data_IF_475253123928
#
_entry.id   IF_475253123928
#
_cell.length_a   1.000
_cell.length_b   1.000
_cell.length_c   1.000
_cell.angle_alpha   90.00
_cell.angle_beta   90.00
_cell.angle_gamma   90.00
#
_symmetry.space_group_name_H-M   'P 1'
#
loop_
_entity.id
_entity.type
_entity.pdbx_description
1 polymer ?
#
# COMPACT_ATOMS: atom_id res chain seq x y z
N UNK A 1 16.01 4.48 40.46
CA UNK A 1 14.68 4.22 39.03
C UNK A 1 14.71 3.15 38.36
N UNK A 2 14.01 1.84 38.17
CA UNK A 2 14.65 1.05 37.10
C UNK A 2 14.77 1.50 35.71
N UNK A 3 15.86 1.44 35.15
CA UNK A 3 16.10 1.39 34.05
C UNK A 3 14.98 0.54 32.83
N UNK A 4 13.84 0.89 32.71
CA UNK A 4 13.11 -0.40 31.89
C UNK A 4 13.88 -0.44 31.43
N UNK A 5 14.27 -2.29 30.39
CA UNK A 5 15.21 -3.04 29.81
C UNK A 5 13.50 -3.04 28.70
N UNK A 6 14.03 -2.18 27.60
CA UNK A 6 13.09 -1.99 26.74
C UNK A 6 13.86 -2.89 25.17
N UNK A 7 12.63 -3.90 24.84
CA UNK A 7 13.07 -4.52 23.73
C UNK A 7 12.77 -4.02 22.54
N UNK A 8 13.67 -3.95 21.07
CA UNK A 8 13.37 -3.18 20.34
C UNK A 8 12.81 -3.99 18.97
N UNK A 9 11.85 -3.61 18.14
CA UNK A 9 11.47 -4.16 17.16
C UNK A 9 11.30 -3.66 15.79
N UNK A 10 11.61 -3.77 14.87
CA UNK A 10 11.73 -3.20 13.77
C UNK A 10 10.60 -3.97 12.91
N UNK A 11 9.70 -2.19 12.25
CA UNK A 11 8.26 -3.00 11.57
C UNK A 11 8.36 -2.17 10.00
N UNK A 12 7.35 -2.32 9.50
CA UNK A 12 7.48 -1.64 8.04
C UNK A 12 6.42 -0.40 8.85
N UNK A 13 6.91 0.70 7.99
CA UNK A 13 6.19 1.82 8.36
C UNK A 13 5.17 1.81 7.51
N UNK A 14 4.57 1.66 6.61
CA UNK A 14 3.54 1.10 5.65
C UNK A 14 3.36 -0.85 5.45
N UNK A 15 2.82 -1.03 6.36
CA UNK A 15 1.99 -2.48 6.36
C UNK A 15 2.23 -3.06 4.70
N UNK A 16 3.10 -4.15 4.72
CA UNK A 16 3.35 -5.24 2.90
C UNK A 16 4.45 -4.42 2.32
N UNK A 17 4.88 -3.13 2.60
CA UNK A 17 5.39 -2.62 1.52
C UNK A 17 7.20 -2.08 2.33
N UNK A 18 8.18 -3.00 2.27
CA UNK A 18 8.99 -2.85 3.04
C UNK A 18 10.04 -1.73 2.57
N UNK A 19 10.26 -1.34 0.69
CA UNK A 19 10.87 -0.33 0.24
C UNK A 19 10.40 1.22 1.09
N UNK A 20 9.34 1.12 1.58
CA UNK A 20 8.96 2.69 2.48
C UNK A 20 9.56 2.80 3.67
N UNK A 21 10.77 1.63 3.99
CA UNK A 21 11.41 1.54 5.33
C UNK A 21 10.76 1.15 6.02
N UNK A 22 11.71 1.16 6.98
CA UNK A 22 11.72 0.27 8.46
C UNK A 22 11.16 1.78 9.35
N UNK A 23 10.38 1.36 10.88
CA UNK A 23 10.12 1.97 12.02
C UNK A 23 10.84 1.30 13.20
N UNK A 24 10.99 1.90 14.42
CA UNK A 24 11.03 1.12 15.34
C UNK A 24 10.41 1.43 16.31
N UNK A 25 9.91 0.58 17.42
CA UNK A 25 8.93 -0.08 18.54
C UNK A 25 9.90 -0.25 19.36
N UNK A 26 9.36 0.29 21.00
CA UNK A 26 10.29 -0.10 22.04
C UNK A 26 9.02 -0.82 22.95
N UNK A 27 9.01 -1.82 23.39
CA UNK A 27 8.17 -2.28 24.36
C UNK A 27 8.81 -2.86 25.88
N UNK A 28 8.73 -3.15 26.89
CA UNK A 28 9.11 -3.68 27.99
C UNK A 28 9.86 -5.02 27.85
N UNK A 29 10.77 -5.14 28.05
CA UNK A 29 11.48 -6.51 27.99
C UNK A 29 10.70 -8.29 28.29
N UNK A 30 10.39 -7.64 29.56
CA UNK A 30 9.67 -8.77 30.46
C UNK A 30 7.89 -9.61 29.87
N UNK A 31 7.90 -8.36 28.75
CA UNK A 31 6.13 -8.53 28.53
C UNK A 31 6.41 -8.64 27.12
N UNK A 32 7.50 -8.27 26.57
CA UNK A 32 7.73 -9.13 25.24
C UNK A 32 8.06 -10.79 25.48
N UNK A 33 9.22 -10.77 26.24
CA UNK A 33 9.26 -12.55 26.57
C UNK A 33 8.07 -13.08 26.76
N UNK A 34 6.96 -12.65 27.80
CA UNK A 34 6.06 -12.80 28.18
C UNK A 34 4.63 -13.28 26.83
N UNK A 35 4.72 -12.53 26.14
CA UNK A 35 3.97 -12.59 25.10
C UNK A 35 4.73 -12.98 23.52
N UNK A 36 5.68 -13.65 23.66
CA UNK A 36 6.49 -14.54 22.90
C UNK A 36 6.36 -13.76 21.40
N UNK A 37 6.77 -12.12 21.53
CA UNK A 37 6.46 -11.21 20.26
C UNK A 37 7.71 -11.80 19.42
N UNK A 38 7.15 -12.06 18.23
CA UNK A 38 8.48 -12.51 17.27
C UNK A 38 8.86 -11.54 16.58
N UNK A 39 10.47 -11.29 16.33
CA UNK A 39 10.91 -10.58 15.89
C UNK A 39 11.01 -10.49 14.66
N UNK A 40 10.76 -9.93 13.62
CA UNK A 40 10.52 -10.07 12.12
C UNK A 40 11.84 -9.77 11.94
N UNK A 41 12.45 -8.25 11.94
CA UNK A 41 13.64 -8.07 11.51
C UNK A 41 14.42 -7.90 12.70
N UNK A 42 15.83 -8.45 12.77
CA UNK A 42 17.02 -8.30 12.98
C UNK A 42 18.26 -7.63 12.77
N UNK A 43 18.57 -7.01 11.81
CA UNK A 43 19.41 -6.69 10.92
C UNK A 43 18.91 -6.19 9.39
N UNK A 44 20.38 -5.90 8.50
CA UNK A 44 19.99 -5.35 7.46
C UNK A 44 19.59 -6.36 6.55
N UNK A 45 18.59 -5.84 5.56
CA UNK A 45 18.02 -6.95 4.67
C UNK A 45 18.24 -6.74 3.22
N UNK A 46 18.85 -7.85 2.74
CA UNK A 46 19.40 -8.04 1.56
C UNK A 46 18.13 -8.89 0.32
N UNK A 47 17.41 -7.92 -0.02
CA UNK A 47 16.48 -8.25 -1.21
C UNK A 47 17.15 -8.29 -2.42
N UNK A 48 17.05 -9.63 -3.11
CA UNK A 48 17.32 -9.97 -4.39
C UNK A 48 16.93 -8.63 -5.57
N UNK A 49 17.23 -8.52 -6.53
CA UNK A 49 16.93 -7.53 -7.91
C UNK A 49 16.30 -8.30 -8.64
N UNK A 50 14.98 -8.18 -8.71
CA UNK A 50 14.03 -9.48 -9.62
C UNK A 50 14.47 -9.25 -11.33
N UNK A 51 15.05 -7.67 -11.46
CA UNK A 51 15.68 -7.93 -12.64
C UNK A 51 16.89 -7.79 -12.48
N UNK A 52 17.69 -8.98 -12.93
CA UNK A 52 19.06 -9.32 -13.27
C UNK A 52 18.66 -9.91 -15.20
N UNK A 53 19.35 -8.51 -15.76
CA UNK A 53 18.88 -9.55 -17.62
C UNK A 53 17.55 -9.02 -17.82
N UNK A 54 17.34 -7.93 -19.16
CA UNK A 54 18.22 -8.22 -20.50
C UNK A 54 18.45 -6.29 -20.53
N UNK A 55 19.57 -5.89 -21.13
CA UNK A 55 20.04 -5.12 -22.11
C UNK A 55 20.71 -5.81 -23.31
N UNK A 56 19.88 -6.22 -24.73
CA UNK A 56 20.52 -6.56 -25.32
C UNK A 56 21.34 -5.31 -26.04
N UNK A 57 22.42 -5.25 -25.86
CA UNK A 57 23.87 -4.31 -26.13
C UNK A 57 23.33 -4.67 -27.67
N UNK A 58 23.54 -4.38 -28.73
CA UNK A 58 23.74 -4.96 -29.88
C UNK A 58 25.82 -4.67 -29.88
N UNK A 59 26.32 -5.41 -30.68
CA UNK A 59 27.51 -5.26 -30.85
C UNK A 59 28.03 -4.29 -31.33
N UNK A 60 27.15 -3.55 -32.62
CA UNK A 60 27.06 -2.26 -33.24
C UNK A 60 26.71 -0.72 -32.84
N UNK A 61 26.16 -0.86 -31.09
CA UNK A 61 25.32 0.48 -30.57
C UNK A 61 26.84 0.95 -29.95
N UNK A 62 27.47 2.03 -30.82
CA UNK A 62 29.06 2.46 -29.73
C UNK A 62 27.88 3.72 -29.31
N UNK A 63 27.42 3.36 -28.19
CA UNK A 63 27.14 3.63 -27.17
C UNK A 63 28.17 4.17 -26.55
N UNK A 64 28.38 5.91 -25.30
CA UNK A 64 29.76 6.03 -24.47
C UNK A 64 29.40 5.31 -23.17
N UNK A 65 30.75 4.18 -23.02
CA UNK A 65 30.53 3.11 -22.14
C UNK A 65 30.01 3.59 -20.56
N UNK A 66 28.89 3.58 -20.33
CA UNK A 66 28.76 4.12 -19.19
C UNK A 66 27.67 2.77 -18.52
N UNK A 67 29.24 2.63 -17.79
CA UNK A 67 28.53 1.49 -16.85
C UNK A 67 27.82 1.04 -15.80
N UNK A 68 26.34 0.87 -15.96
CA UNK A 68 25.02 1.04 -15.38
C UNK A 68 25.41 0.32 -13.71
N UNK A 69 25.60 0.82 -12.80
CA UNK A 69 25.78 0.36 -11.53
C UNK A 69 24.47 -0.30 -10.87
N UNK A 70 24.68 -1.53 -11.72
CA UNK A 70 23.57 -2.98 -11.18
C UNK A 70 24.26 -3.41 -9.95
N UNK A 71 23.64 -2.59 -9.01
CA UNK A 71 22.97 -3.75 -7.25
C UNK A 71 22.42 -4.60 -7.52
N UNK A 72 22.84 -5.71 -7.54
CA UNK A 72 22.28 -6.93 -7.82
C UNK A 72 21.34 -7.38 -6.56
N UNK A 73 21.16 -6.37 -5.55
CA UNK A 73 20.67 -7.07 -4.16
C UNK A 73 19.87 -5.20 -3.84
N UNK A 74 18.46 -4.60 -2.88
CA UNK A 74 18.42 -3.60 -2.21
C UNK A 74 18.64 -4.00 -1.27
N UNK A 75 19.51 -2.80 -0.11
CA UNK A 75 19.90 -3.35 1.14
C UNK A 75 19.18 -2.64 1.97
N UNK A 76 17.93 -2.86 2.84
CA UNK A 76 17.83 -2.27 4.12
C UNK A 76 17.88 -2.26 5.21
N UNK A 77 18.51 -0.84 5.77
CA UNK A 77 18.75 -1.10 7.14
C UNK A 77 17.70 -0.57 7.95
N UNK A 78 17.74 -1.30 9.13
CA UNK A 78 17.12 -0.87 10.10
C UNK A 78 17.09 0.90 10.97
N UNK A 79 16.61 1.46 11.18
CA UNK A 79 16.75 2.99 11.22
C UNK A 79 17.23 3.18 12.68
N UNK A 80 18.36 3.95 12.82
CA UNK A 80 18.67 4.89 13.98
C UNK A 80 17.56 4.41 14.88
N UNK A 81 17.73 4.08 16.08
CA UNK A 81 16.79 4.26 17.60
C UNK A 81 17.04 5.64 18.03
N UNK A 82 17.24 6.95 17.30
CA UNK A 82 17.04 7.88 17.63
C UNK A 82 16.05 8.94 17.34
N UNK A 83 15.76 10.12 17.49
CA UNK A 83 14.60 10.84 17.88
C UNK A 83 13.30 10.89 18.33
N UNK A 84 12.06 11.70 18.56
CA UNK A 84 11.07 11.49 18.73
C UNK A 84 10.44 9.83 19.64
N UNK A 85 9.51 9.95 19.88
CA UNK A 85 9.00 9.16 20.24
C UNK A 85 7.00 9.43 20.51
N UNK A 86 6.12 8.20 20.13
CA UNK A 86 4.65 8.17 20.61
C UNK A 86 4.96 6.90 21.81
N UNK A 87 4.10 7.40 23.36
CA UNK A 87 3.34 6.74 23.99
C UNK A 87 2.09 6.31 24.01
N UNK A 88 1.97 4.53 22.72
CA UNK A 88 0.77 4.13 23.56
C UNK A 88 0.46 3.17 24.55
N UNK A 89 -0.49 2.76 24.71
CA UNK A 89 -0.94 1.96 25.51
C UNK A 89 -1.28 0.26 24.96
N UNK A 90 -1.29 -0.35 25.40
CA UNK A 90 -1.69 -1.79 24.66
C UNK A 90 -2.51 -2.69 26.07
N UNK A 91 -3.87 -2.97 26.03
CA UNK A 91 -4.27 -3.92 26.77
C UNK A 91 -4.46 -5.11 26.16
N UNK A 92 -4.04 -5.90 26.87
CA UNK A 92 -4.05 -7.54 26.26
C UNK A 92 -4.01 -7.91 27.32
N UNK A 93 -4.78 -9.68 27.37
CA UNK A 93 -4.93 -10.20 28.45
C UNK A 93 -5.13 -9.45 29.77
N UNK A 94 -6.02 -8.68 29.76
CA UNK A 94 -6.70 -8.36 31.22
C UNK A 94 -5.29 -6.91 32.00
N UNK A 95 -3.90 -6.83 31.14
CA UNK A 95 -2.84 -5.82 31.33
C UNK A 95 -3.05 -4.89 30.22
N UNK A 96 -2.38 -3.72 31.40
CA UNK A 96 -1.84 -2.28 30.37
C UNK A 96 -0.68 -2.40 29.92
N UNK A 97 0.08 -2.50 28.84
CA UNK A 97 1.34 -2.22 28.74
C UNK A 97 2.01 -1.12 28.42
N UNK A 98 2.86 -0.37 28.16
CA UNK A 98 3.42 0.80 27.45
C UNK A 98 3.66 0.26 25.83
N UNK A 99 3.94 0.57 24.98
CA UNK A 99 4.18 1.03 23.96
C UNK A 99 4.85 2.18 23.48
N UNK A 100 6.28 2.48 23.05
CA UNK A 100 6.88 3.56 22.64
C UNK A 100 6.90 3.42 21.08
N UNK A 101 6.15 4.41 20.43
CA UNK A 101 6.30 4.06 18.47
C UNK A 101 7.36 5.03 18.23
N UNK A 102 8.06 5.22 16.88
CA UNK A 102 8.99 6.57 16.42
C UNK A 102 8.05 7.36 16.25
N UNK A 103 8.33 8.43 16.23
CA UNK A 103 7.21 9.45 15.62
C UNK A 103 6.24 9.33 14.12
N UNK A 104 7.07 9.12 13.73
CA UNK A 104 7.30 8.96 12.00
C UNK A 104 6.38 7.52 11.54
N UNK A 105 5.85 6.54 12.79
CA UNK A 105 5.27 5.60 12.53
C UNK A 105 3.59 6.18 12.37
N UNK A 106 2.88 5.26 11.50
CA UNK A 106 1.37 5.46 11.28
C UNK A 106 0.81 4.46 12.75
N UNK A 107 -0.70 4.83 12.95
CA UNK A 107 -1.52 3.99 13.84
C UNK A 107 -1.80 2.52 12.80
N UNK A 108 -1.84 3.07 11.75
CA UNK A 108 -1.80 1.37 11.47
C UNK A 108 -1.18 0.33 10.90
N UNK A 109 0.26 0.74 11.15
CA UNK A 109 1.66 0.10 11.08
C UNK A 109 1.94 -0.32 12.63
N UNK A 110 1.47 0.16 13.71
CA UNK A 110 1.38 -0.43 14.43
C UNK A 110 0.43 -1.38 14.76
N UNK A 111 -0.73 -1.33 14.11
CA UNK A 111 -2.01 -2.19 14.20
C UNK A 111 -1.78 -3.58 13.66
N UNK A 112 -1.15 -3.40 12.23
CA UNK A 112 -0.62 -4.53 11.56
C UNK A 112 0.46 -5.42 12.21
N UNK A 113 1.19 -4.76 12.83
CA UNK A 113 2.46 -5.21 13.13
C UNK A 113 1.40 -6.02 14.66
N UNK A 114 0.52 -5.72 15.61
CA UNK A 114 0.17 -6.33 16.78
C UNK A 114 -1.07 -7.06 15.97
N UNK A 115 -1.63 -6.71 15.15
CA UNK A 115 -2.19 -8.11 14.41
C UNK A 115 -1.83 -9.46 13.87
N UNK A 116 0.07 -8.81 13.54
CA UNK A 116 0.71 -10.31 12.95
C UNK A 116 1.11 -11.25 13.81
N UNK A 117 0.93 -10.64 15.95
CA UNK A 117 1.00 -12.00 16.32
C UNK A 117 0.26 -11.38 17.53
N UNK A 118 -0.37 -10.92 18.11
CA UNK A 118 -1.22 -10.70 19.20
C UNK A 118 -2.57 -11.36 19.23
N UNK A 119 -3.49 -11.54 20.59
CA UNK A 119 -4.53 -12.73 20.16
C UNK A 119 -5.53 -11.11 19.60
N UNK A 120 -7.35 -11.34 19.06
CA UNK A 120 -8.15 -11.31 18.77
C UNK A 120 -8.76 -9.93 19.72
N UNK A 121 -8.43 -10.08 21.37
CA UNK A 121 -8.87 -9.44 22.65
C UNK A 121 -8.25 -8.28 22.75
N UNK A 122 -7.20 -7.79 22.03
CA UNK A 122 -6.46 -6.40 22.00
C UNK A 122 -6.69 -5.34 22.10
N UNK A 123 -6.45 -4.49 22.76
CA UNK A 123 -6.74 -2.88 22.54
C UNK A 123 -5.68 -2.12 22.40
N UNK A 124 -5.44 -0.92 21.72
CA UNK A 124 -4.43 -0.17 21.15
C UNK A 124 -5.38 1.10 21.82
N UNK A 125 -4.79 1.90 22.88
CA UNK A 125 -5.22 2.96 23.26
C UNK A 125 -3.74 4.31 22.68
N UNK A 126 -4.42 5.03 21.93
CA UNK A 126 -3.93 6.60 21.25
C UNK A 126 -3.34 7.35 22.01
N UNK A 127 -2.03 7.74 21.37
CA UNK A 127 -1.28 9.12 22.44
C UNK A 127 -2.96 10.34 22.60
N UNK A 128 -3.51 10.02 21.80
CA UNK A 128 -4.68 11.13 21.75
C UNK A 128 -6.10 10.44 22.73
N UNK A 129 -5.66 9.32 23.71
CA UNK A 129 -6.89 8.81 24.56
C UNK A 129 -7.95 8.13 23.65
N UNK A 130 -7.71 7.88 22.18
CA UNK A 130 -8.50 7.07 21.22
C UNK A 130 -8.12 5.41 21.82
N UNK A 131 -9.27 4.73 22.07
CA UNK A 131 -8.88 3.49 21.61
C UNK A 131 -9.26 2.70 20.93
N UNK A 132 -8.85 1.35 20.18
CA UNK A 132 -9.15 1.07 19.24
C UNK A 132 -9.13 -0.78 19.50
N UNK A 133 -10.05 -1.06 19.01
CA UNK A 133 -10.19 -2.72 19.07
C UNK A 133 -9.63 -3.67 17.97
N UNK A 134 -9.07 -4.23 18.59
CA UNK A 134 -8.23 -5.54 17.34
C UNK A 134 -9.37 -6.71 17.09
N UNK A 135 -10.58 -6.64 18.53
CA UNK A 135 -11.15 -7.96 17.99
C UNK A 135 -12.39 -8.18 16.68
N UNK A 136 -11.76 -7.07 16.06
CA UNK A 136 -12.84 -7.33 14.23
C UNK A 136 -11.38 -7.21 13.73
N UNK A 137 -12.14 -8.18 12.43
CA UNK A 137 -11.31 -7.89 11.67
C UNK A 137 -10.68 -6.79 10.96
N UNK A 138 -9.61 -6.57 11.53
CA UNK A 138 -9.06 -5.31 10.49
C UNK A 138 -8.43 -4.98 9.80
N UNK A 139 -9.31 -5.75 8.53
CA UNK A 139 -9.22 -5.57 7.19
C UNK A 139 -7.91 -4.19 6.98
N UNK A 140 -6.60 -3.81 7.23
CA UNK A 140 -5.72 -3.39 7.13
C UNK A 140 -5.41 -3.40 5.45
N UNK A 141 -5.46 -2.45 4.49
CA UNK A 141 -5.30 -2.44 3.70
C UNK A 141 -6.21 -2.62 2.84
N UNK A 142 -7.79 -3.21 2.75
CA UNK A 142 -8.58 -2.65 1.52
C UNK A 142 -8.59 -1.44 1.11
N UNK A 143 -7.62 -1.02 -0.04
CA UNK A 143 -8.39 -0.28 -0.94
C UNK A 143 -8.81 -0.72 -2.00
N UNK A 144 -10.04 0.04 -3.03
CA UNK A 144 -10.34 -0.17 -3.65
C UNK A 144 -10.57 0.61 -5.04
N UNK A 145 -10.66 0.04 -6.21
CA UNK A 145 -10.93 1.06 -7.28
C UNK A 145 -12.69 0.74 -7.38
N UNK A 146 -12.64 1.76 -7.97
CA UNK A 146 -14.26 2.20 -7.90
C UNK A 146 -14.39 2.69 -9.54
N UNK A 147 -15.38 2.74 -9.91
CA UNK A 147 -16.01 3.22 -11.20
C UNK A 147 -17.57 3.58 -11.19
N UNK A 148 -17.75 5.01 -10.92
CA UNK A 148 -18.71 5.66 -10.41
C UNK A 148 -19.33 6.52 -11.79
N UNK A 149 -20.42 6.70 -12.21
CA UNK A 149 -21.52 6.99 -13.55
C UNK A 149 -22.05 7.95 -13.15
N UNK A 150 -21.79 9.43 -13.95
CA UNK A 150 -22.09 10.76 -13.79
C UNK A 150 -23.49 10.89 -15.06
N UNK A 151 -24.74 10.25 -14.95
CA UNK A 151 -25.87 10.54 -16.07
C UNK A 151 -25.59 11.68 -16.66
N UNK A 152 -25.87 13.18 -16.39
CA UNK A 152 -25.50 14.64 -17.03
C UNK A 152 -24.72 14.50 -17.93
N UNK A 153 -23.51 14.05 -17.64
CA UNK A 153 -22.00 14.38 -18.32
C UNK A 153 -22.19 13.02 -19.35
N UNK A 154 -22.57 12.12 -19.42
CA UNK A 154 -22.60 10.81 -19.85
C UNK A 154 -21.09 10.15 -19.14
N UNK A 155 -20.51 10.25 -18.18
CA UNK A 155 -19.23 9.77 -17.73
C UNK A 155 -18.83 9.08 -16.84
N UNK A 156 -17.85 8.20 -16.67
CA UNK A 156 -17.21 7.60 -15.77
C UNK A 156 -16.07 7.94 -15.07
N UNK A 157 -15.85 7.96 -14.03
CA UNK A 157 -15.21 8.62 -12.92
C UNK A 157 -14.37 7.06 -12.72
N UNK A 158 -13.15 7.07 -12.80
CA UNK A 158 -12.45 5.80 -12.57
C UNK A 158 -11.49 6.37 -11.34
N UNK A 159 -11.14 5.93 -10.44
CA UNK A 159 -10.42 6.00 -8.56
C UNK A 159 -10.23 5.40 -7.68
N UNK A 160 -10.06 5.62 -6.86
CA UNK A 160 -9.30 4.78 -5.61
C UNK A 160 -9.94 5.56 -4.37
N UNK A 161 -10.26 4.22 -3.49
CA UNK A 161 -10.24 5.07 -2.34
C UNK A 161 -10.41 4.00 -1.12
N UNK A 162 -10.05 4.35 -0.30
CA UNK A 162 -10.14 3.15 1.75
C UNK A 162 -11.88 2.91 1.85
N UNK A 163 -12.41 3.91 1.52
CA UNK A 163 -13.81 4.16 1.67
C UNK A 163 -14.96 4.84 0.76
N UNK A 164 -14.75 3.83 -0.13
CA UNK A 164 -15.37 4.32 -1.51
C UNK A 164 -16.76 4.95 -0.92
N UNK A 165 -18.16 4.48 0.08
CA UNK A 165 -19.09 5.24 0.01
C UNK A 165 -18.77 6.75 0.54
N UNK A 166 -17.88 6.85 1.36
CA UNK A 166 -17.54 7.99 1.76
C UNK A 166 -17.10 9.18 1.11
N UNK A 167 -16.15 8.52 0.03
CA UNK A 167 -16.07 9.52 -1.53
C UNK A 167 -17.23 9.49 -2.22
N UNK A 168 -18.12 8.54 -2.55
CA UNK A 168 -19.16 8.77 -3.02
C UNK A 168 -20.11 10.18 -2.38
N UNK A 169 -20.25 10.33 -1.28
CA UNK A 169 -21.31 11.08 -0.85
C UNK A 169 -20.69 12.47 -1.34
N UNK A 170 -18.91 12.48 -0.90
CA UNK A 170 -18.30 13.83 -1.10
C UNK A 170 -17.80 14.04 -2.65
N UNK A 171 -18.20 13.07 -3.71
CA UNK A 171 -18.18 13.83 -4.97
C UNK A 171 -19.88 13.87 -5.52
N UNK A 172 -21.18 13.26 -4.61
CA UNK A 172 -22.33 14.25 -4.80
C UNK A 172 -22.27 15.24 -4.37
N UNK A 173 -21.78 15.76 -3.13
CA UNK A 173 -22.11 17.29 -3.13
C UNK A 173 -21.72 18.08 -4.10
N UNK A 174 -20.89 18.10 -5.27
CA UNK A 174 -20.44 18.83 -6.31
C UNK A 174 -20.82 18.27 -7.60
N UNK A 175 -21.73 17.66 -7.59
CA UNK A 175 -23.11 16.53 -8.38
C UNK A 175 -24.44 17.10 -8.52
N UNK A 176 -25.17 17.35 -8.89
CA UNK A 176 -26.51 18.22 -8.96
C UNK A 176 -27.83 16.79 -9.38
N UNK A 177 -27.00 15.67 -9.89
CA UNK A 177 -27.25 14.43 -10.24
C UNK A 177 -26.70 13.10 -9.59
N UNK A 178 -27.34 12.74 -9.23
CA UNK A 178 -26.98 10.75 -8.20
C UNK A 178 -26.63 10.52 -9.38
N UNK A 179 -25.34 10.23 -8.59
CA UNK A 179 -23.97 9.50 -9.08
C UNK A 179 -24.03 8.24 -9.05
N UNK A 180 -24.17 7.02 -9.75
CA UNK A 180 -24.38 5.71 -9.47
C UNK A 180 -23.15 5.30 -9.92
N UNK A 181 -22.83 4.34 -8.71
CA UNK A 181 -22.02 3.38 -8.71
C UNK A 181 -21.71 2.14 -9.28
N UNK A 182 -21.13 1.79 -10.46
CA UNK A 182 -21.16 0.88 -11.35
C UNK A 182 -20.14 -0.71 -10.95
N UNK A 183 -19.32 -0.29 -10.63
CA UNK A 183 -18.19 -1.48 -9.46
C UNK A 183 -17.44 -0.96 -8.63
N UNK A 184 -16.88 -1.93 -7.66
CA UNK A 184 -16.17 -1.84 -6.81
C UNK A 184 -15.05 -3.03 -7.10
N UNK A 185 -13.99 -2.51 -6.80
CA UNK A 185 -13.03 -3.79 -7.00
C UNK A 185 -11.98 -3.34 -5.47
N UNK A 186 -11.79 -4.89 -4.63
CA UNK A 186 -10.81 -4.59 -3.56
C UNK A 186 -9.70 -4.92 -3.91
N UNK A 187 -8.37 -4.41 -3.51
CA UNK A 187 -7.62 -4.52 -3.61
C UNK A 187 -6.68 -4.98 -2.54
N UNK A 188 -5.44 -5.76 -2.33
CA UNK A 188 -4.72 -6.37 -1.25
C UNK A 188 -3.79 -5.14 -0.85
N UNK A 189 -3.80 -4.08 -1.47
CA UNK A 189 -2.82 -3.19 -0.79
C UNK A 189 -3.22 -1.42 -1.56
N UNK A 190 -3.41 0.15 -0.64
CA UNK A 190 -3.24 0.89 -1.26
C UNK A 190 -2.22 1.01 -2.30
N UNK A 191 -1.16 0.36 -2.22
CA UNK A 191 -0.38 0.25 -3.71
C UNK A 191 -0.40 -0.18 -4.79
N UNK A 192 -1.50 -1.44 -4.74
CA UNK A 192 -2.24 -1.97 -5.50
C UNK A 192 -3.94 -1.59 -6.39
N UNK A 193 -4.02 -0.69 -5.78
CA UNK A 193 -4.86 0.05 -5.94
C UNK A 193 -4.36 1.93 -6.84
N UNK A 194 -3.29 1.77 -6.49
CA UNK A 194 -2.69 2.97 -7.43
C UNK A 194 -2.25 2.79 -8.39
N UNK A 195 -1.31 1.33 -8.60
CA UNK A 195 -0.95 0.53 -9.94
C UNK A 195 -2.09 0.73 -10.89
N UNK A 196 -3.40 -0.39 -10.51
CA UNK A 196 -4.65 -0.64 -10.95
C UNK A 196 -5.14 0.91 -11.82
N UNK A 197 -5.13 1.87 -10.65
CA UNK A 197 -5.62 3.19 -11.49
C UNK A 197 -5.52 3.66 -12.51
N UNK A 198 -3.46 3.72 -12.00
CA UNK A 198 -2.88 4.34 -13.02
C UNK A 198 -2.70 3.22 -14.77
N UNK A 199 -2.98 2.09 -14.44
CA UNK A 199 -2.92 1.22 -15.49
C UNK A 199 -4.23 1.10 -16.31
N UNK A 200 -5.76 1.51 -15.70
CA UNK A 200 -7.10 1.97 -16.05
C UNK A 200 -7.25 2.85 -16.86
N UNK A 201 -6.11 4.29 -16.20
CA UNK A 201 -5.98 5.51 -17.10
C UNK A 201 -5.09 5.63 -18.06
N UNK A 202 -4.20 4.82 -18.02
CA UNK A 202 -3.47 4.62 -19.70
C UNK A 202 -4.36 3.85 -20.20
N UNK A 203 -4.75 2.67 -19.98
CA UNK A 203 -5.83 2.21 -21.03
C UNK A 203 -6.89 2.68 -21.84
N UNK A 204 -7.53 3.21 -20.83
CA UNK A 204 -8.75 3.87 -21.35
C UNK A 204 -8.46 5.92 -21.70
N UNK A 205 -7.22 6.09 -21.56
CA UNK A 205 -6.39 7.47 -22.30
C UNK A 205 -7.15 8.29 -22.83
N UNK A 206 -7.24 7.23 -24.33
CA UNK A 206 -8.27 8.48 -25.76
C UNK A 206 -9.93 8.11 -24.98
N UNK A 207 -10.04 8.00 -24.13
CA UNK A 207 -11.44 8.63 -23.28
C UNK A 207 -11.83 9.43 -22.42
N UNK A 208 -10.32 9.71 -21.98
CA UNK A 208 -10.31 10.69 -20.77
C UNK A 208 -10.90 11.85 -21.59
N UNK A 209 -12.01 12.53 -20.70
CA UNK A 209 -12.44 13.65 -20.53
C UNK A 209 -11.81 15.13 -19.83
N UNK A 210 -11.43 15.11 -18.64
CA UNK A 210 -11.00 15.65 -17.33
C UNK A 210 -10.23 14.75 -15.76
N UNK A 211 -9.16 15.13 -15.85
CA UNK A 211 -8.65 14.30 -14.65
C UNK A 211 -8.74 13.35 -14.65
N UNK A 212 -9.73 12.46 -13.91
CA UNK A 212 -10.21 11.44 -13.64
C UNK A 212 -11.48 10.71 -14.28
N UNK A 213 -12.12 11.57 -15.30
CA UNK A 213 -13.45 11.52 -15.93
C UNK A 213 -13.45 11.28 -17.21
N UNK A 214 -14.02 10.13 -18.11
CA UNK A 214 -13.72 9.42 -19.04
C UNK A 214 -14.94 9.03 -19.90
N UNK A 215 -14.90 9.09 -20.88
CA UNK A 215 -16.73 8.93 -21.56
C UNK A 215 -17.39 7.14 -21.59
N UNK A 216 -18.50 7.82 -20.93
CA UNK A 216 -19.24 6.32 -20.75
C UNK A 216 -19.28 5.26 -22.14
N UNK A 217 -18.17 5.09 -23.16
CA UNK A 217 -18.23 4.53 -24.11
C UNK A 217 -18.44 2.89 -23.58
N UNK A 218 -18.92 2.09 -24.80
CA UNK A 218 -19.59 0.60 -24.98
C UNK A 218 -17.94 -0.17 -24.49
N UNK A 219 -16.71 0.41 -25.28
CA UNK A 219 -15.63 -0.43 -24.68
C UNK A 219 -15.27 -0.68 -23.40
N UNK A 220 -15.41 0.89 -22.00
CA UNK A 220 -15.00 0.84 -21.11
C UNK A 220 -16.93 0.06 -19.93
N UNK A 221 -17.74 -0.04 -20.92
CA UNK A 221 -18.73 -0.26 -20.08
C UNK A 221 -18.37 -1.99 -20.32
N UNK A 222 -18.31 -2.54 -21.36
CA UNK A 222 -18.12 -3.90 -21.57
C UNK A 222 -17.09 -4.45 -20.91
N UNK A 223 -15.61 -3.44 -20.33
CA UNK A 223 -14.78 -3.73 -19.60
C UNK A 223 -15.01 -3.56 -18.04
N UNK A 224 -16.06 -2.89 -17.53
CA UNK A 224 -16.71 -2.54 -15.82
C UNK A 224 -16.91 -4.14 -15.98
N UNK A 225 -18.26 -4.30 -16.83
CA UNK A 225 -18.93 -5.73 -16.30
C UNK A 225 -18.18 -6.88 -16.71
N UNK A 226 -17.01 -7.23 -17.13
CA UNK A 226 -16.33 -8.17 -17.16
C UNK A 226 -15.36 -8.57 -16.26
N UNK A 227 -14.83 -7.51 -15.57
CA UNK A 227 -13.63 -6.87 -14.88
C UNK A 227 -14.09 -7.86 -13.30
N UNK A 228 -12.70 -8.59 -13.05
CA UNK A 228 -13.40 -8.88 -11.10
C UNK A 228 -12.18 -9.00 -10.92
N UNK A 229 -12.29 -9.46 -9.37
CA UNK A 229 -10.97 -9.55 -8.88
C UNK A 229 -9.41 -10.71 -9.04
N UNK A 230 -9.71 -11.41 -9.76
CA UNK A 230 -9.39 -12.68 -10.55
C UNK A 230 -8.54 -12.17 -11.74
N UNK A 231 -9.09 -11.41 -12.11
CA UNK A 231 -8.33 -10.23 -13.47
C UNK A 231 -7.17 -9.69 -12.94
N UNK A 232 -7.18 -9.13 -11.82
CA UNK A 232 -6.06 -8.40 -12.06
C UNK A 232 -5.35 -9.36 -10.66
N UNK A 233 -5.41 -10.88 -10.26
CA UNK A 233 -4.27 -11.01 -9.75
C UNK A 233 -3.18 -12.27 -11.12
N UNK A 234 -4.17 -12.79 -11.98
CA UNK A 234 -3.55 -13.44 -12.84
C UNK A 234 -2.92 -12.57 -14.17
N UNK A 235 -3.14 -11.21 -14.49
CA UNK A 235 -2.51 -10.48 -15.47
C UNK A 235 -1.20 -10.03 -15.05
N UNK A 236 -0.86 -9.82 -13.72
CA UNK A 236 0.28 -9.17 -13.31
C UNK A 236 1.01 -10.29 -12.75
N UNK A 237 0.78 -11.46 -12.94
CA UNK A 237 2.02 -12.48 -13.01
C UNK A 237 2.54 -12.93 -13.91
N UNK A 238 1.56 -12.47 -15.31
CA UNK A 238 1.99 -13.18 -16.35
C UNK A 238 2.11 -12.04 -17.63
N UNK A 239 2.80 -10.79 -17.43
CA UNK A 239 3.04 -10.08 -18.47
C UNK A 239 4.45 -9.18 -17.44
N UNK A 240 5.85 -9.38 -18.94
CA UNK A 240 6.89 -8.49 -18.50
C UNK A 240 5.84 -7.65 -18.89
N UNK A 241 6.68 -6.38 -18.44
CA UNK A 241 6.71 -4.84 -19.48
C UNK A 241 7.03 -4.48 -20.56
N UNK A 242 5.91 -3.97 -20.87
CA UNK A 242 5.65 -3.40 -22.32
C UNK A 242 6.87 -2.57 -22.77
N UNK A 243 7.80 -3.17 -23.57
CA UNK A 243 8.59 -2.26 -24.32
C UNK A 243 8.11 -0.89 -24.85
N UNK A 244 8.74 0.02 -24.90
CA UNK A 244 8.52 1.33 -25.73
C UNK A 244 8.55 0.51 -27.33
N UNK A 245 7.69 0.75 -27.99
CA UNK A 245 7.52 0.79 -29.72
C UNK A 245 7.62 2.04 -30.32
N UNK A 246 8.79 2.51 -30.39
CA UNK A 246 8.61 3.88 -31.58
C UNK A 246 8.80 2.97 -32.98
N UNK A 247 7.71 3.15 -33.54
CA UNK A 247 7.89 2.91 -35.06
C UNK A 247 8.22 3.89 -35.82
N UNK A 248 9.38 3.51 -36.49
CA UNK A 248 10.16 5.10 -37.37
C UNK A 248 9.83 4.38 -38.83
N UNK A 249 8.38 4.44 -38.96
CA UNK A 249 8.31 4.99 -40.39
C UNK A 249 8.35 6.52 -40.68
N UNK A 250 9.27 7.33 -41.39
CA UNK A 250 9.63 8.15 -41.92
C UNK A 250 11.53 8.22 -41.95
N UNK A 251 12.02 7.87 -43.08
CA UNK A 251 13.54 8.09 -43.60
C UNK A 251 14.45 8.66 -41.98
#
# INVERSE_FOLDING_TARGET
MSTKNLSIYFIEKVPGDIFKGLGWIKIDCDIAHRLQIPVKYTGVIKIPNPEPYCCPINPEDKLPWIKPNYHSHYYIHPPEIRGKNKKFIIHIKGENTNLYAQYSLTVEAIVSWLLSWADKDVRLITPGNRSISLSGNIKLNQAFVYFIFNSDSYAIKIGRDSNVEKRLQSLQTSSPVTLEILKVLPMESLKKAQEVEAYLHKRFGHLRMSGEWFRADPQLRDYITRCDESYFKDKFLAQPSPRSSVRLSEL
#
